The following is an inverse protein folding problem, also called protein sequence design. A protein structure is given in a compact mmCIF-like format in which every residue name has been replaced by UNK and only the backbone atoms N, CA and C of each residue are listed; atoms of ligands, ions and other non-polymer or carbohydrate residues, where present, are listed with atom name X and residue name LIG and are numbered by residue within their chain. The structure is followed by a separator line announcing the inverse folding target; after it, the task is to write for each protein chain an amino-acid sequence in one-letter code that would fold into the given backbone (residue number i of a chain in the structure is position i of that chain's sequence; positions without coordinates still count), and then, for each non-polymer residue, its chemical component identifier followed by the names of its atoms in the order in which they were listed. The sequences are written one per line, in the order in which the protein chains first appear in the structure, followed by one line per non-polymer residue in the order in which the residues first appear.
data_IF_090836767502
#
_entry.id   IF_090836767502
#
_cell.length_a   1.000
_cell.length_b   1.000
_cell.length_c   1.000
_cell.angle_alpha   90.00
_cell.angle_beta   90.00
_cell.angle_gamma   90.00
#
_symmetry.space_group_name_H-M   'P 1'
#
loop_
_entity.id
_entity.type
_entity.pdbx_description
1 polymer ?
#
# COMPACT_ATOMS: atom_id res chain seq x y z
N UNK A 1 23.26 8.91 0.93
CA UNK A 1 21.86 8.57 1.27
C UNK A 1 21.44 7.39 1.32
N UNK A 2 21.08 6.95 2.39
CA UNK A 2 20.97 5.21 2.86
C UNK A 2 20.10 4.63 1.72
N UNK A 3 20.19 3.74 1.11
CA UNK A 3 19.56 2.95 -0.49
C UNK A 3 18.09 2.15 0.68
N UNK A 4 18.30 2.12 2.20
CA UNK A 4 16.94 1.39 2.34
C UNK A 4 15.50 2.34 2.28
N UNK A 5 14.88 1.62 2.14
CA UNK A 5 13.31 1.94 1.51
C UNK A 5 12.11 1.60 2.49
N UNK A 6 12.80 0.49 3.17
CA UNK A 6 11.78 0.40 4.47
C UNK A 6 13.09 -0.79 5.87
N UNK A 7 13.00 -0.02 6.88
CA UNK A 7 12.92 -0.77 7.69
C UNK A 7 12.27 -0.93 8.82
N UNK A 8 11.98 -2.44 10.01
CA UNK A 8 11.61 -2.47 10.65
C UNK A 8 12.80 -2.90 11.89
N UNK A 9 11.79 -2.76 13.03
CA UNK A 9 12.64 -2.89 14.40
C UNK A 9 11.74 -3.76 15.39
N UNK A 10 11.80 -5.07 15.85
CA UNK A 10 11.13 -5.25 16.96
C UNK A 10 9.20 -5.45 16.34
N UNK A 11 9.34 -4.98 15.36
CA UNK A 11 7.97 -4.92 14.99
C UNK A 11 6.68 -6.48 15.09
N UNK A 12 5.69 -5.72 15.83
CA UNK A 12 4.76 -6.30 16.65
C UNK A 12 3.57 -5.92 16.52
N UNK A 13 2.50 -7.00 15.76
CA UNK A 13 0.72 -5.94 15.83
C UNK A 13 0.09 -7.57 16.99
N UNK A 14 -0.62 -7.11 17.75
CA UNK A 14 -1.71 -8.25 18.77
C UNK A 14 -2.75 -7.10 18.20
N UNK A 15 -3.85 -7.88 18.27
CA UNK A 15 -5.29 -8.11 17.99
C UNK A 15 -5.31 -8.18 19.83
N UNK A 16 -5.81 -6.73 20.36
CA UNK A 16 -6.89 -7.09 21.62
C UNK A 16 -8.63 -7.83 21.27
N UNK A 17 -8.85 -8.82 22.33
CA UNK A 17 -9.54 -9.18 22.71
C UNK A 17 -10.11 -10.00 23.87
N UNK A 18 -11.05 -11.28 24.19
CA UNK A 18 -10.87 -11.61 25.04
C UNK A 18 -9.62 -12.87 25.05
N UNK A 19 -9.13 -13.09 23.78
CA UNK A 19 -8.23 -14.00 23.88
C UNK A 19 -6.95 -12.82 22.91
N UNK A 20 -6.09 -12.45 23.40
CA UNK A 20 -5.50 -12.06 22.12
C UNK A 20 -4.41 -12.58 21.67
N UNK A 21 -4.36 -12.22 20.04
CA UNK A 21 -3.94 -12.78 19.46
C UNK A 21 -2.80 -12.18 18.49
N UNK A 22 -1.80 -12.73 18.60
CA UNK A 22 -0.48 -12.08 17.73
C UNK A 22 -0.73 -12.57 16.04
N UNK A 23 -0.47 -11.47 15.51
CA UNK A 23 -0.82 -11.60 14.07
C UNK A 23 0.84 -11.53 13.35
N UNK A 24 2.02 -10.69 13.83
CA UNK A 24 3.31 -10.51 13.75
C UNK A 24 3.82 -10.32 14.92
N UNK A 25 4.97 -11.02 15.19
CA UNK A 25 5.72 -10.63 16.29
C UNK A 25 7.53 -10.43 16.23
N UNK A 26 8.05 -9.30 16.64
CA UNK A 26 9.70 -9.35 16.83
C UNK A 26 10.23 -9.26 15.25
N UNK A 27 9.60 -8.65 14.39
CA UNK A 27 10.10 -8.70 13.05
C UNK A 27 10.88 -7.49 12.69
N UNK A 28 12.19 -7.76 12.57
CA UNK A 28 13.14 -6.88 12.21
C UNK A 28 13.99 -7.21 10.95
N UNK A 29 13.41 -6.13 9.59
CA UNK A 29 13.91 -6.63 8.08
C UNK A 29 14.22 -5.07 7.52
N UNK A 30 15.21 -5.29 6.81
CA UNK A 30 15.23 -3.93 5.76
C UNK A 30 15.51 -4.43 4.58
N UNK A 31 14.61 -3.99 3.69
CA UNK A 31 14.37 -3.81 2.66
C UNK A 31 15.27 -2.65 1.36
N UNK A 32 16.40 -2.74 0.78
CA UNK A 32 16.91 -1.23 -0.34
C UNK A 32 15.84 -1.27 -1.15
N UNK A 33 16.31 -0.06 -2.20
CA UNK A 33 15.83 0.46 -3.31
C UNK A 33 16.55 -1.04 -4.26
N UNK A 34 15.22 -1.06 -5.55
CA UNK A 34 15.44 -1.82 -6.33
C UNK A 34 15.84 -3.65 -5.68
N UNK A 35 15.43 -4.29 -4.97
CA UNK A 35 15.17 -4.91 -4.44
C UNK A 35 13.59 -5.88 -4.16
N UNK A 36 14.04 -7.04 -5.00
CA UNK A 36 12.63 -8.23 -5.40
C UNK A 36 12.47 -8.72 -3.82
N UNK A 37 11.66 -8.82 -2.72
CA UNK A 37 11.67 -9.47 -1.95
C UNK A 37 10.32 -10.75 -1.70
N UNK A 38 10.68 -11.99 -1.49
CA UNK A 38 9.46 -12.86 -1.09
C UNK A 38 9.09 -12.90 0.46
N UNK A 39 7.61 -12.86 1.06
CA UNK A 39 7.88 -13.07 2.04
C UNK A 39 7.12 -14.43 1.88
N UNK A 40 7.35 -15.99 2.51
CA UNK A 40 6.91 -17.33 2.17
C UNK A 40 6.58 -17.87 3.27
N UNK A 41 5.78 -18.94 4.02
CA UNK A 41 5.22 -19.03 5.56
C UNK A 41 3.86 -20.34 5.13
N UNK A 42 3.31 -21.17 5.68
CA UNK A 42 2.02 -21.61 6.13
C UNK A 42 1.07 -20.74 5.87
N UNK A 43 -0.45 -21.05 5.65
CA UNK A 43 -1.48 -20.31 5.79
C UNK A 43 -1.43 -19.67 7.22
N UNK A 44 -1.44 -18.69 7.60
CA UNK A 44 -2.16 -18.50 8.83
C UNK A 44 -0.97 -17.82 9.75
N UNK A 45 0.70 -17.67 8.59
CA UNK A 45 1.84 -17.53 9.34
C UNK A 45 2.13 -16.01 9.68
N UNK A 46 0.86 -15.06 8.95
CA UNK A 46 1.29 -13.69 9.64
C UNK A 46 1.54 -12.74 8.47
N UNK A 47 1.88 -13.77 7.10
CA UNK A 47 2.65 -13.02 6.07
C UNK A 47 1.74 -11.53 5.14
N UNK A 48 0.46 -11.75 5.30
CA UNK A 48 -0.23 -10.65 4.65
C UNK A 48 -0.90 -9.48 5.64
N UNK A 49 -0.72 -9.99 7.29
CA UNK A 49 -0.71 -8.66 8.28
C UNK A 49 0.54 -8.39 8.08
N UNK A 50 1.82 -8.69 8.05
CA UNK A 50 3.16 -8.22 7.81
C UNK A 50 2.92 -7.52 6.69
N UNK A 51 2.45 -7.72 5.74
CA UNK A 51 2.49 -6.74 4.33
C UNK A 51 1.61 -5.95 4.40
N UNK A 52 0.40 -6.19 5.33
CA UNK A 52 -0.35 -4.69 5.10
C UNK A 52 0.54 -3.85 6.61
N UNK A 53 1.16 -4.08 7.55
CA UNK A 53 1.87 -3.54 8.41
C UNK A 53 3.23 -2.69 7.39
N UNK A 54 4.07 -3.14 6.45
CA UNK A 54 4.88 -2.71 5.80
C UNK A 54 4.22 -2.23 4.81
N UNK A 55 2.62 -1.61 4.29
CA UNK A 55 2.33 -0.88 3.07
C UNK A 55 1.40 -0.02 4.07
N UNK A 56 1.54 0.16 5.00
CA UNK A 56 0.72 0.83 6.23
C UNK A 56 -0.83 1.32 5.98
N UNK A 57 -1.15 -0.08 6.06
CA UNK A 57 -2.91 -0.28 5.56
C UNK A 57 -3.14 -0.71 7.40
N UNK A 58 -2.12 -0.89 8.19
CA UNK A 58 -2.13 -1.37 9.65
C UNK A 58 -1.28 -0.50 10.36
N UNK A 59 -1.47 -0.82 11.60
CA UNK A 59 -0.30 -0.12 12.76
C UNK A 59 0.00 -1.24 13.89
N UNK A 60 1.39 -0.73 13.85
CA UNK A 60 2.20 -2.02 14.46
C UNK A 60 1.43 -1.47 16.19
N UNK A 61 1.12 -2.53 17.02
CA UNK A 61 0.87 -2.70 18.12
C UNK A 61 2.63 -2.28 18.88
N UNK A 62 3.33 -2.58 18.86
CA UNK A 62 4.93 -2.16 19.23
C UNK A 62 6.17 -1.87 17.90
N UNK A 63 7.09 -1.82 18.58
CA UNK A 63 7.97 -1.52 17.16
C UNK A 63 8.49 -0.46 16.75
N UNK A 64 8.98 -0.54 15.92
CA UNK A 64 9.55 0.71 14.63
C UNK A 64 9.32 -0.14 13.10
N UNK A 65 8.48 1.23 12.43
CA UNK A 65 8.75 1.25 11.13
C UNK A 65 9.25 2.66 10.36
N UNK A 66 10.07 2.23 9.49
CA UNK A 66 10.74 3.59 8.56
C UNK A 66 10.22 2.93 7.25
N UNK A 67 9.85 4.62 7.00
CA UNK A 67 9.95 4.66 5.04
C UNK A 67 10.51 5.80 4.52
N UNK A 68 11.57 5.34 3.33
CA UNK A 68 12.59 5.89 3.09
C UNK A 68 13.63 6.57 4.35
N UNK A 69 13.77 6.30 5.39
CA UNK A 69 14.71 6.94 6.21
C UNK A 69 13.76 7.97 7.63
N UNK A 70 12.38 7.74 7.39
CA UNK A 70 11.45 8.62 8.52
C UNK A 70 10.85 7.52 9.02
N UNK A 71 10.42 7.59 10.41
CA UNK A 71 10.31 6.66 11.34
C UNK A 71 8.07 7.10 11.34
N UNK A 72 7.58 6.47 11.22
CA UNK A 72 6.46 6.46 10.31
C UNK A 72 5.48 6.01 11.22
N UNK A 73 5.80 4.73 12.52
CA UNK A 73 5.18 4.56 13.34
C UNK A 73 3.94 5.30 14.15
N UNK A 74 4.24 6.50 14.38
CA UNK A 74 3.75 7.48 15.28
C UNK A 74 2.78 8.44 14.37
N UNK A 75 3.04 7.93 12.65
CA UNK A 75 2.07 9.11 12.45
C UNK A 75 0.61 9.22 12.09
N UNK A 76 -0.42 9.93 12.10
CA UNK A 76 -1.90 9.70 12.20
C UNK A 76 -2.15 9.12 10.69
N UNK A 77 -3.30 8.74 10.84
CA UNK A 77 -4.11 7.85 9.75
C UNK A 77 -3.91 8.96 8.73
N UNK A 78 -4.55 9.99 8.47
CA UNK A 78 -4.32 10.70 7.52
C UNK A 78 -3.12 10.89 7.01
N UNK A 79 -1.52 10.99 7.54
CA UNK A 79 -0.96 10.87 6.97
C UNK A 79 -0.08 9.91 6.38
N UNK A 80 -0.65 8.64 7.31
CA UNK A 80 -0.21 7.87 6.32
C UNK A 80 -1.26 7.33 5.35
N UNK A 81 -2.02 7.66 4.90
CA UNK A 81 -2.88 7.68 4.11
C UNK A 81 -2.10 8.73 3.02
N UNK A 82 -1.59 9.74 2.93
CA UNK A 82 -0.74 10.79 2.07
C UNK A 82 0.00 9.81 1.95
N UNK A 83 1.08 9.07 2.59
CA UNK A 83 2.11 8.55 2.55
C UNK A 83 1.90 7.51 1.46
N UNK A 84 0.69 6.31 1.78
CA UNK A 84 0.43 5.29 0.89
C UNK A 84 0.54 5.48 -0.66
N UNK A 85 -0.36 6.86 -0.73
CA UNK A 85 -0.65 7.49 -2.03
C UNK A 85 0.01 8.12 -2.85
N UNK A 86 1.43 8.12 -2.08
CA UNK A 86 2.28 9.26 -2.82
C UNK A 86 3.59 7.86 -3.22
N UNK A 87 3.99 7.03 -2.44
CA UNK A 87 5.01 6.53 -2.36
C UNK A 87 4.53 4.70 -2.47
N UNK A 88 3.86 4.41 -2.46
CA UNK A 88 3.15 3.09 -2.06
C UNK A 88 2.17 2.40 -3.69
N UNK A 89 2.31 1.35 -4.04
CA UNK A 89 1.42 0.91 -4.91
C UNK A 89 1.10 -0.66 -4.60
N UNK A 90 -0.05 -1.30 -4.55
CA UNK A 90 -0.74 -2.21 -4.26
C UNK A 90 -1.10 -3.05 -5.65
N UNK A 91 -1.09 -4.21 -5.42
CA UNK A 91 -1.92 -5.26 -5.69
C UNK A 91 -2.28 -6.32 -5.32
N UNK A 92 -3.89 -6.57 -5.33
CA UNK A 92 -4.82 -7.04 -4.20
C UNK A 92 -4.82 -8.46 -4.86
N UNK A 93 -5.55 -9.12 -4.09
CA UNK A 93 -6.06 -10.65 -4.79
C UNK A 93 -7.53 -10.30 -5.25
N UNK A 94 -8.63 -9.29 -4.36
CA UNK A 94 -9.57 -8.95 -4.35
C UNK A 94 -9.51 -7.32 -5.40
N UNK A 95 -10.23 -6.90 -6.38
CA UNK A 95 -10.16 -5.75 -6.72
C UNK A 95 -11.48 -4.98 -5.48
N UNK A 96 -10.88 -3.89 -5.18
CA UNK A 96 -11.18 -2.38 -4.21
C UNK A 96 -12.09 -1.16 -5.10
N UNK A 97 -12.46 -1.72 -6.46
CA UNK A 97 -12.76 -0.64 -7.51
C UNK A 97 -13.90 -0.29 -6.66
N UNK A 98 -14.36 1.34 -6.84
CA UNK A 98 -15.62 2.00 -6.51
C UNK A 98 -16.94 1.47 -7.69
N UNK A 99 -17.52 0.55 -7.35
CA UNK A 99 -18.51 0.45 -8.55
C UNK A 99 -19.61 1.36 -8.72
N UNK A 100 -19.72 2.39 -8.85
CA UNK A 100 -20.38 3.60 -8.95
C UNK A 100 -19.67 4.36 -10.04
N UNK A 101 -18.59 4.33 -10.43
CA UNK A 101 -17.26 4.68 -10.90
C UNK A 101 -16.80 3.93 -12.46
N UNK A 102 -16.71 4.30 -13.50
CA UNK A 102 -16.13 3.56 -14.56
C UNK A 102 -14.62 3.18 -14.27
N UNK A 103 -13.86 2.37 -14.71
CA UNK A 103 -12.72 1.63 -15.01
C UNK A 103 -11.28 3.50 -15.04
N UNK A 104 -12.11 3.91 -15.92
CA UNK A 104 -11.32 5.46 -16.03
C UNK A 104 -11.48 6.12 -14.90
N UNK A 105 -12.22 6.27 -14.63
CA UNK A 105 -12.45 7.38 -13.32
C UNK A 105 -11.86 6.48 -11.80
N UNK A 106 -11.64 5.33 -11.97
CA UNK A 106 -11.35 4.45 -10.59
C UNK A 106 -9.29 5.10 -11.08
N UNK A 107 -9.54 4.74 -12.34
CA UNK A 107 -7.57 4.93 -12.51
C UNK A 107 -7.57 6.05 -12.17
N UNK A 108 -8.18 7.20 -12.18
CA UNK A 108 -8.02 8.82 -12.25
C UNK A 108 -8.30 9.15 -10.75
N UNK A 109 -8.87 8.64 -9.68
CA UNK A 109 -9.13 9.15 -8.70
C UNK A 109 -7.76 8.88 -7.90
N UNK A 110 -7.03 8.18 -8.01
CA UNK A 110 -5.81 8.61 -6.86
C UNK A 110 -4.60 9.29 -7.65
N UNK A 111 -4.41 9.91 -8.54
CA UNK A 111 -3.73 11.15 -9.51
C UNK A 111 -4.64 12.77 -9.06
N UNK A 112 -6.05 12.61 -8.93
CA UNK A 112 -6.55 13.64 -8.75
C UNK A 112 -6.47 13.94 -6.90
N UNK A 113 -6.42 12.68 -6.41
CA UNK A 113 -6.08 12.83 -4.98
C UNK A 113 -4.61 13.46 -4.29
N UNK A 114 -3.88 12.90 -5.32
CA UNK A 114 -2.21 13.88 -5.30
C UNK A 114 -2.41 15.29 -6.15
N UNK A 115 -3.08 15.24 -6.55
CA UNK A 115 -3.17 17.13 -6.87
C UNK A 115 -2.04 17.46 -7.72
N UNK A 116 -1.22 17.06 -8.21
CA UNK A 116 0.00 17.02 -9.22
C UNK A 116 -0.09 17.16 -10.59
N UNK A 117 -1.18 16.91 -11.06
CA UNK A 117 -1.89 16.91 -12.27
C UNK A 117 -2.84 18.26 -12.77
N UNK A 118 -2.79 18.44 -13.94
CA UNK A 118 -4.23 19.09 -14.39
C UNK A 118 -5.21 17.66 -14.63
N UNK A 119 -6.40 18.49 -14.62
CA UNK A 119 -7.77 16.92 -15.21
C UNK A 119 -7.11 16.41 -16.40
N UNK A 120 -7.00 17.27 -17.58
CA UNK A 120 -6.28 17.09 -18.87
C UNK A 120 -5.22 16.01 -18.41
N UNK A 121 -3.98 16.57 -17.94
CA UNK A 121 -2.90 15.13 -17.85
C UNK A 121 -3.52 14.36 -17.08
N UNK A 122 -4.28 13.84 -16.12
CA UNK A 122 -5.03 12.92 -15.45
C UNK A 122 -5.95 12.10 -16.02
N UNK A 123 -6.86 12.27 -17.23
CA UNK A 123 -7.29 11.87 -18.05
C UNK A 123 -6.80 11.12 -19.32
N UNK A 124 -5.83 11.83 -19.65
CA UNK A 124 -4.66 11.23 -20.91
C UNK A 124 -3.61 10.50 -20.34
N UNK A 125 -3.21 10.31 -18.77
CA UNK A 125 -2.27 9.48 -18.37
C UNK A 125 -2.82 8.38 -17.60
N UNK A 126 -4.31 8.36 -17.45
CA UNK A 126 -5.48 7.22 -17.39
C UNK A 126 -5.60 6.82 -18.42
N UNK A 127 -6.31 6.56 -19.53
CA UNK A 127 -6.53 6.45 -20.82
C UNK A 127 -4.99 5.68 -20.98
N UNK A 128 -3.87 6.17 -21.14
CA UNK A 128 -3.03 5.52 -21.50
C UNK A 128 -2.52 4.42 -21.10
N UNK A 129 -2.57 4.20 -19.12
CA UNK A 129 -2.70 3.14 -18.27
C UNK A 129 -3.25 1.87 -19.09
N UNK A 130 -4.26 2.18 -18.95
CA UNK A 130 -5.45 1.19 -19.63
C UNK A 130 -5.26 1.13 -21.08
N UNK A 131 -4.89 1.50 -21.86
CA UNK A 131 -4.50 1.10 -23.02
C UNK A 131 -3.13 0.26 -23.14
N UNK A 132 -2.27 0.55 -22.00
CA UNK A 132 -0.85 -0.41 -22.12
C UNK A 132 -1.43 -1.97 -21.63
N UNK A 133 -2.51 -1.83 -20.89
CA UNK A 133 -3.02 -2.79 -20.34
C UNK A 133 -4.50 -3.62 -21.11
N UNK A 134 -4.21 -3.32 -22.23
CA UNK A 134 -5.12 -3.89 -23.77
C UNK A 134 -6.72 -3.78 -22.93
N UNK A 135 -7.09 -2.80 -21.98
CA UNK A 135 -8.46 -2.49 -21.56
C UNK A 135 -9.24 -1.20 -22.03
N UNK A 136 -8.87 -0.81 -23.27
CA UNK A 136 -9.23 0.45 -24.08
C UNK A 136 -10.50 0.38 -24.35
N UNK A 137 -11.36 -0.89 -24.24
CA UNK A 137 -12.26 -0.70 -25.01
C UNK A 137 -13.43 -0.96 -23.24
N UNK A 138 -12.71 -1.02 -22.68
CA UNK A 138 -13.05 -0.98 -21.12
C UNK A 138 -13.78 0.02 -19.86
N UNK A 139 -12.67 1.13 -20.55
CA UNK A 139 -12.24 2.19 -19.96
C UNK A 139 -13.71 2.75 -19.23
N UNK A 140 -14.74 2.85 -20.44
CA UNK A 140 -16.15 3.30 -20.05
C UNK A 140 -17.27 2.48 -19.02
N UNK A 141 -16.45 1.29 -18.70
CA UNK A 141 -17.78 0.35 -17.99
C UNK A 141 -17.03 0.33 -16.59
N UNK A 142 -18.54 -0.27 -15.50
CA UNK A 142 -18.53 -0.01 -14.76
C UNK A 142 -17.83 -1.80 -13.79
N UNK A 143 -17.34 -1.20 -12.70
CA UNK A 143 -16.43 -2.95 -12.46
C UNK A 143 -17.40 -4.11 -12.39
#
# INVERSE_FOLDING_TARGET
MSDIVIKTEHLTRKLSGEVPVTLVEDVGLEIRRGEFVVITGPSGSGKSSLLYLLGLLDTPTSGTLWMNGENVSAYSEDKLAELRLAELGFVFQFHFLLPEFSALVNVMLPMQRLGRLSDEQIRTRAVSLLTDLGLEEQQHKLP
#
